data_IF_527057227128
#
_entry.id   IF_527057227128
#
_cell.length_a   1.000
_cell.length_b   1.000
_cell.length_c   1.000
_cell.angle_alpha   90.00
_cell.angle_beta   90.00
_cell.angle_gamma   90.00
#
_symmetry.space_group_name_H-M   'P 1'
#
loop_
_entity.id
_entity.type
_entity.pdbx_description
1 polymer ?
#
# COMPACT_ATOMS: atom_id res chain seq x y z
N UNK A 1 -5.96 -31.48 2.58
CA UNK A 1 -5.22 -30.69 1.10
C UNK A 1 -5.67 -29.47 0.94
N UNK A 2 -6.71 -29.03 1.12
CA UNK A 2 -7.45 -27.43 0.94
C UNK A 2 -6.69 -26.56 2.23
N UNK A 3 -6.32 -26.76 3.27
CA UNK A 3 -5.96 -26.13 4.34
C UNK A 3 -4.45 -26.01 4.08
N UNK A 4 -3.29 -26.60 2.99
CA UNK A 4 -2.18 -26.66 3.01
C UNK A 4 -2.23 -25.83 1.92
N UNK A 5 -3.18 -26.19 0.55
CA UNK A 5 -3.09 -25.00 -0.28
C UNK A 5 -3.41 -23.61 -0.09
N UNK A 6 -4.94 -23.30 0.79
CA UNK A 6 -4.91 -22.20 1.26
C UNK A 6 -3.55 -21.44 1.96
N UNK A 7 -2.98 -22.26 2.82
CA UNK A 7 -1.78 -21.88 3.74
C UNK A 7 -0.93 -21.33 2.75
N UNK A 8 -0.57 -22.17 1.86
CA UNK A 8 0.73 -22.08 1.10
C UNK A 8 0.38 -20.52 0.17
N UNK A 9 -0.46 -20.33 -0.43
CA UNK A 9 -1.12 -19.09 -1.11
C UNK A 9 -0.99 -18.08 -0.18
N UNK A 10 -1.88 -18.26 1.25
CA UNK A 10 -1.24 -16.99 1.95
C UNK A 10 0.28 -16.64 2.27
N UNK A 11 1.35 -17.68 2.76
CA UNK A 11 2.86 -17.48 2.57
C UNK A 11 2.92 -16.58 1.64
N UNK A 12 2.75 -17.20 0.36
CA UNK A 12 3.05 -16.68 -0.68
C UNK A 12 2.58 -15.40 -1.19
N UNK A 13 1.06 -15.02 -0.58
CA UNK A 13 0.71 -13.38 -0.88
C UNK A 13 1.64 -12.88 0.49
N UNK A 14 2.12 -13.34 1.59
CA UNK A 14 3.24 -12.49 2.18
C UNK A 14 4.06 -12.14 1.94
N UNK A 15 4.54 -13.26 0.98
CA UNK A 15 6.34 -12.88 0.55
C UNK A 15 5.81 -11.61 -0.61
N UNK A 16 5.26 -11.76 -1.85
CA UNK A 16 4.81 -10.89 -2.72
C UNK A 16 4.73 -9.74 -1.88
N UNK A 17 3.63 -9.43 -1.09
CA UNK A 17 3.49 -8.17 -0.17
C UNK A 17 5.04 -7.54 0.17
N UNK A 18 5.96 -7.75 1.03
CA UNK A 18 7.29 -7.79 1.30
C UNK A 18 8.11 -7.55 0.16
N UNK A 19 8.21 -7.78 -0.75
CA UNK A 19 8.76 -8.03 -2.38
C UNK A 19 8.60 -7.03 -2.64
N UNK A 20 7.37 -6.23 -3.36
CA UNK A 20 6.25 -5.19 -3.72
C UNK A 20 7.14 -4.00 -2.94
N UNK A 21 6.62 -3.94 -1.32
CA UNK A 21 7.09 -3.14 -0.40
C UNK A 21 8.55 -2.45 -0.52
N UNK A 22 9.16 -3.25 -0.65
CA UNK A 22 11.01 -3.17 -0.77
C UNK A 22 11.31 -2.82 -2.11
N UNK A 23 10.51 -3.42 -3.36
CA UNK A 23 10.79 -2.94 -4.33
C UNK A 23 10.31 -1.60 -4.82
N UNK A 24 9.63 -0.77 -4.41
CA UNK A 24 8.59 0.08 -4.43
C UNK A 24 9.60 1.68 -3.15
N UNK A 25 10.22 0.99 -2.51
CA UNK A 25 10.64 2.11 -1.65
C UNK A 25 12.36 1.72 -2.07
N UNK A 26 12.86 0.64 -2.68
CA UNK A 26 14.37 0.79 -3.71
C UNK A 26 14.02 1.88 -4.98
N UNK A 27 12.99 1.20 -5.94
CA UNK A 27 13.59 2.02 -7.16
C UNK A 27 12.40 3.16 -7.42
N UNK A 28 11.22 2.86 -6.35
CA UNK A 28 10.59 4.54 -6.37
C UNK A 28 10.85 5.76 -5.91
N UNK A 29 11.02 6.95 -6.45
CA UNK A 29 11.86 8.64 -6.37
C UNK A 29 10.83 8.88 -4.82
N UNK A 30 11.56 9.27 -4.06
CA UNK A 30 10.76 10.01 -2.90
C UNK A 30 10.83 11.12 -3.20
N UNK A 31 9.46 11.56 -3.80
CA UNK A 31 9.00 13.07 -3.61
C UNK A 31 8.15 13.74 -2.84
N UNK A 32 8.29 15.03 -2.81
CA UNK A 32 7.75 15.65 -1.82
C UNK A 32 6.49 15.74 -2.57
N UNK A 33 5.41 15.25 -1.98
CA UNK A 33 3.85 15.86 -2.42
C UNK A 33 2.57 16.75 -2.15
N UNK A 34 1.73 17.40 -2.18
CA UNK A 34 0.69 17.83 -1.69
C UNK A 34 -0.74 16.65 -1.24
N UNK A 35 -0.94 16.35 -0.39
CA UNK A 35 -2.13 15.74 -0.08
C UNK A 35 -3.65 17.04 -0.43
N UNK A 36 -4.18 16.91 -1.60
CA UNK A 36 -5.48 17.92 -2.51
C UNK A 36 -6.90 17.75 -1.73
N UNK A 37 -6.81 16.64 -2.22
CA UNK A 37 -8.11 15.87 -1.66
C UNK A 37 -8.15 14.13 -1.74
N UNK A 38 -9.45 13.93 -1.23
CA UNK A 38 -9.90 12.23 -1.17
C UNK A 38 -10.76 12.37 -2.31
N UNK A 39 -10.25 11.16 -3.50
CA UNK A 39 -11.36 10.55 -4.68
C UNK A 39 -12.71 9.87 -3.65
N UNK A 40 -13.70 9.89 -3.48
CA UNK A 40 -14.17 8.73 -3.13
C UNK A 40 -15.23 7.90 -4.59
N UNK A 41 -14.79 6.17 -3.84
CA UNK A 41 -15.20 5.24 -4.82
C UNK A 41 -15.96 4.39 -3.61
N UNK A 42 -17.50 4.30 -3.84
CA UNK A 42 -18.11 3.01 -3.19
C UNK A 42 -17.79 3.04 -1.89
N UNK A 43 -17.91 4.21 -1.30
CA UNK A 43 -18.07 4.69 0.40
C UNK A 43 -16.36 4.33 0.74
N UNK A 44 -15.24 4.75 0.14
CA UNK A 44 -13.89 4.35 0.18
C UNK A 44 -13.29 5.76 -0.56
N UNK A 45 -12.48 6.15 0.60
CA UNK A 45 -12.09 7.56 0.34
C UNK A 45 -10.09 7.50 0.02
N UNK A 46 -10.15 7.71 -1.08
CA UNK A 46 -8.25 7.59 -1.63
C UNK A 46 -7.68 8.93 -1.12
N UNK A 47 -7.09 8.69 -0.67
CA UNK A 47 -6.23 11.03 -0.59
C UNK A 47 -5.92 10.72 -2.33
N UNK A 48 -5.86 11.79 -2.58
CA UNK A 48 -5.00 12.32 -3.69
C UNK A 48 -4.09 13.25 -3.96
N UNK A 49 -2.74 12.68 -3.99
CA UNK A 49 -1.60 13.71 -4.33
C UNK A 49 -1.03 14.59 -5.07
N UNK A 50 -0.74 15.82 -5.11
CA UNK A 50 -0.25 16.39 -6.25
C UNK A 50 1.39 16.46 -6.09
N UNK A 51 2.10 16.08 -6.92
CA UNK A 51 3.46 16.46 -7.27
C UNK A 51 3.97 17.00 -9.03
N UNK A 52 5.22 17.46 -8.61
CA UNK A 52 5.82 17.11 -9.91
C UNK A 52 6.76 16.76 -9.60
N UNK A 53 6.92 15.81 -11.14
CA UNK A 53 7.85 15.04 -11.81
C UNK A 53 8.39 15.24 -13.21
N UNK A 54 9.47 15.62 -13.11
CA UNK A 54 10.48 16.30 -14.36
C UNK A 54 9.48 17.13 -15.03
N UNK A 55 9.62 17.96 -14.56
CA UNK A 55 8.63 19.07 -15.48
C UNK A 55 7.08 19.05 -15.36
N UNK A 56 6.72 17.93 -15.11
CA UNK A 56 5.38 17.33 -15.45
C UNK A 56 4.77 17.25 -13.61
N UNK A 57 3.10 17.89 -14.08
CA UNK A 57 2.59 17.50 -12.96
C UNK A 57 1.67 16.55 -12.28
N UNK A 58 1.45 15.79 -12.04
CA UNK A 58 0.88 14.68 -11.38
C UNK A 58 -0.27 14.76 -10.17
N UNK A 59 -1.64 13.90 -10.44
CA UNK A 59 -2.30 13.80 -9.36
C UNK A 59 -2.49 11.97 -9.35
N UNK A 60 -2.29 11.68 -8.49
CA UNK A 60 -2.16 10.22 -8.58
C UNK A 60 -2.80 9.75 -6.85
N UNK A 61 -3.93 8.76 -6.85
CA UNK A 61 -4.09 8.53 -5.34
C UNK A 61 -3.27 7.48 -5.02
N UNK A 62 -3.52 7.93 -3.44
CA UNK A 62 -2.66 6.60 -2.50
C UNK A 62 -2.89 5.51 -2.73
N UNK A 63 -2.33 4.37 -2.49
CA UNK A 63 -2.41 3.14 -2.89
C UNK A 63 -3.09 2.46 -1.66
N UNK A 64 -3.79 3.42 -0.39
CA UNK A 64 -4.25 2.47 0.78
C UNK A 64 -5.62 3.66 0.93
N UNK A 65 -6.81 2.77 1.04
CA UNK A 65 -7.88 3.68 1.31
C UNK A 65 -8.20 3.74 2.63
N UNK A 66 -9.00 5.25 3.15
CA UNK A 66 -9.60 5.12 4.24
C UNK A 66 -10.92 5.22 4.16
N UNK A 67 -11.72 5.05 5.19
CA UNK A 67 -13.31 4.68 5.67
C UNK A 67 -13.37 6.02 5.87
N UNK A 68 -13.10 7.22 6.31
CA UNK A 68 -13.29 8.23 6.72
C UNK A 68 -12.17 9.01 6.38
N UNK A 69 -12.23 10.14 5.60
CA UNK A 69 -10.64 11.01 5.32
C UNK A 69 -10.53 11.80 6.75
N UNK A 70 -11.18 11.97 7.92
CA UNK A 70 -11.21 12.42 9.35
C UNK A 70 -10.35 11.41 9.90
N UNK A 71 -10.41 10.12 9.83
CA UNK A 71 -9.55 9.66 10.34
C UNK A 71 -7.74 8.88 9.78
N UNK A 72 -7.63 9.97 8.71
CA UNK A 72 -6.35 10.00 7.97
C UNK A 72 -5.46 10.74 8.68
N UNK A 73 -4.11 10.39 8.70
CA UNK A 73 -3.22 10.92 9.62
C UNK A 73 -3.00 12.64 9.11
N UNK A 74 -3.13 12.86 7.91
CA UNK A 74 -2.68 14.04 6.66
C UNK A 74 -4.15 14.66 6.74
N UNK A 75 -4.10 16.08 6.35
CA UNK A 75 -5.07 16.77 6.23
C UNK A 75 -4.73 17.27 4.19
N UNK A 76 -6.07 17.68 3.56
CA UNK A 76 -6.11 18.47 2.29
C UNK A 76 -5.20 19.52 2.79
N UNK A 77 -4.02 19.74 1.72
CA UNK A 77 -2.89 21.17 2.01
C UNK A 77 -1.71 20.36 2.75
N UNK A 78 -1.39 19.58 3.33
CA UNK A 78 -0.47 19.02 3.94
C UNK A 78 0.37 18.98 2.63
N UNK A 79 2.12 18.77 3.11
CA UNK A 79 3.16 17.96 2.61
C UNK A 79 3.87 16.43 2.87
N UNK A 80 3.12 15.35 2.50
CA UNK A 80 3.85 14.38 2.44
C UNK A 80 4.86 13.89 1.65
N UNK A 81 5.69 13.28 1.91
CA UNK A 81 6.73 12.67 1.27
C UNK A 81 5.79 11.27 0.82
N UNK A 82 5.81 11.24 -1.01
CA UNK A 82 5.66 10.07 -1.28
C UNK A 82 6.60 9.16 -2.21
N UNK A 83 6.53 8.07 -2.18
CA UNK A 83 7.06 6.81 -3.17
C UNK A 83 6.05 6.83 -4.55
N UNK A 84 6.45 7.87 -4.82
CA UNK A 84 6.38 7.15 -7.03
C UNK A 84 7.37 6.34 -7.72
N UNK A 85 6.44 5.32 -8.38
CA UNK A 85 7.48 4.22 -9.08
C UNK A 85 6.93 4.80 -10.54
N UNK A 86 8.00 5.10 -11.64
CA UNK A 86 7.33 5.63 -12.56
C UNK A 86 6.90 4.52 -13.22
N UNK A 87 7.30 3.43 -13.29
CA UNK A 87 6.73 2.47 -14.00
C UNK A 87 5.41 2.00 -13.64
N UNK A 88 4.50 2.88 -12.38
CA UNK A 88 3.65 2.02 -11.86
C UNK A 88 3.10 3.41 -11.28
N UNK A 89 2.28 4.29 -12.43
CA UNK A 89 1.66 5.57 -12.11
C UNK A 89 0.17 5.36 -11.41
N UNK A 90 -0.28 4.38 -11.52
CA UNK A 90 -1.67 4.16 -10.71
C UNK A 90 -2.31 4.42 -9.59
N UNK A 91 -0.34 4.14 -8.45
CA UNK A 91 -0.55 4.55 -7.11
C UNK A 91 0.43 5.01 -6.72
N UNK A 92 0.57 5.54 -6.16
CA UNK A 92 1.55 6.01 -4.86
C UNK A 92 1.35 5.54 -3.33
N UNK A 93 3.06 5.23 -3.23
CA UNK A 93 2.65 5.10 -1.54
C UNK A 93 3.16 5.98 -0.70
N UNK A 94 3.04 6.20 1.01
CA UNK A 94 3.71 7.15 1.69
C UNK A 94 4.59 7.02 2.35
N UNK A 95 5.37 7.82 2.04
CA UNK A 95 7.31 7.20 2.82
C UNK A 95 6.94 7.26 4.22
N UNK A 96 7.79 5.74 4.89
CA UNK A 96 7.12 5.18 5.88
C UNK A 96 6.02 4.87 6.64
N UNK A 97 5.39 4.25 5.38
CA UNK A 97 3.95 3.40 5.66
C UNK A 97 4.71 2.09 5.48
N UNK A 98 4.65 1.39 6.87
CA UNK A 98 4.64 0.34 7.08
C UNK A 98 3.15 -0.90 6.62
N UNK A 99 2.79 -0.51 6.00
CA UNK A 99 1.13 -1.21 6.16
C UNK A 99 1.42 -2.29 5.41
N UNK A 100 1.96 -2.09 4.18
CA UNK A 100 1.98 -3.76 3.09
C UNK A 100 3.32 -4.76 4.03
N UNK A 101 3.88 -4.50 5.07
CA UNK A 101 4.84 -5.16 6.18
C UNK A 101 3.96 -5.76 7.14
N UNK A 102 2.65 -4.98 7.44
CA UNK A 102 1.52 -5.23 8.58
C UNK A 102 1.16 -6.55 8.12
N UNK A 103 0.45 -6.17 6.93
CA UNK A 103 -0.49 -7.19 6.01
C UNK A 103 0.39 -8.49 5.92
N UNK A 104 1.23 -8.43 5.07
CA UNK A 104 2.20 -9.35 5.05
C UNK A 104 2.61 -10.15 6.41
N UNK A 105 2.65 -9.72 7.77
CA UNK A 105 3.01 -10.43 8.70
C UNK A 105 1.50 -10.88 9.06
N UNK A 106 0.39 -10.46 8.83
CA UNK A 106 -0.70 -11.35 9.01
C UNK A 106 -1.37 -12.60 8.05
N UNK A 107 -0.50 -12.34 6.77
CA UNK A 107 -0.67 -13.41 5.74
C UNK A 107 0.17 -14.36 5.93
N UNK A 108 1.24 -14.07 6.78
CA UNK A 108 2.50 -14.86 7.11
C UNK A 108 1.61 -16.46 8.47
N UNK A 109 0.70 -15.05 9.35
CA UNK A 109 0.19 -15.96 10.85
C UNK A 109 -0.95 -16.61 10.43
N UNK A 110 -1.75 -16.48 9.40
CA UNK A 110 -2.75 -16.73 8.63
C UNK A 110 -2.21 -18.10 7.91
N UNK A 111 -1.22 -17.82 7.47
CA UNK A 111 -0.98 -19.24 6.58
C UNK A 111 -0.48 -20.85 7.30
N UNK A 112 0.43 -20.12 8.24
CA UNK A 112 1.05 -20.96 9.35
C UNK A 112 0.18 -21.60 10.30
N UNK A 113 -0.89 -20.68 10.71
CA UNK A 113 -2.21 -21.52 11.03
C UNK A 113 -2.91 -22.30 10.20
N UNK A 114 -3.16 -22.27 8.95
CA UNK A 114 -4.25 -22.97 7.91
C UNK A 114 -3.01 -24.71 7.73
N UNK A 115 -1.67 -24.02 7.72
CA UNK A 115 -0.98 -25.24 7.67
C UNK A 115 -0.61 -26.25 8.66
N UNK A 116 -0.47 -25.75 10.24
CA UNK A 116 -0.75 -26.31 11.42
C UNK A 116 -1.89 -27.05 11.17
N UNK A 117 -3.09 -26.36 11.16
CA UNK A 117 -4.15 -27.13 10.99
C UNK A 117 -4.53 -28.88 10.35
N UNK A 118 -3.74 -28.20 8.70
CA UNK A 118 -3.45 -29.76 8.64
C UNK A 118 -3.30 -30.73 8.85
N UNK A 119 -1.81 -30.47 9.45
CA UNK A 119 -0.75 -31.53 9.74
C UNK A 119 -1.39 -32.30 11.54
N UNK A 120 -2.69 -31.87 12.21
CA UNK A 120 -3.06 -31.93 13.43
C UNK A 120 -4.70 -32.69 12.49
#
# INVERSE_FOLDING_TARGET
>A
MWNLIFGGILVFAGFYLIVKGIYARVKGEHIPSRLTSFSNENDTYYPVFNFNYQGQEYNITGAVPVKDPSSFKYHPGDTVNIIFVPSNTKYVDIEGSYKDFLYALGFFAAGAVFILLYFR
#
